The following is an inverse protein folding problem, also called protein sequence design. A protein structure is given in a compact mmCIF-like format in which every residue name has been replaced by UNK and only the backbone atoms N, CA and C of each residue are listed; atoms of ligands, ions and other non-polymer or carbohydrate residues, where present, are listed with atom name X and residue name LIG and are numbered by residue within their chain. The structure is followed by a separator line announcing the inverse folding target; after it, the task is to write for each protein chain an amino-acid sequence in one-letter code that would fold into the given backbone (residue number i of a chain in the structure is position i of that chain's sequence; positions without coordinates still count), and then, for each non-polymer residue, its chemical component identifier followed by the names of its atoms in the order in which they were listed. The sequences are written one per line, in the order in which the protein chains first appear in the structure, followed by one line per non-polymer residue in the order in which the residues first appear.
data_IF_362190119146
#
_entry.id   IF_362190119146
#
_cell.length_a   1.000
_cell.length_b   1.000
_cell.length_c   1.000
_cell.angle_alpha   90.00
_cell.angle_beta   90.00
_cell.angle_gamma   90.00
#
_symmetry.space_group_name_H-M   'P 1'
#
loop_
_entity.id
_entity.type
_entity.pdbx_description
1 polymer ?
#
# COMPACT_ATOMS: atom_id res chain seq x y z
N UNK A 1 -29.87 27.71 -10.92
CA UNK A 1 -28.37 27.94 -11.91
C UNK A 1 -27.82 29.43 -11.84
N UNK A 2 -28.53 30.34 -12.01
CA UNK A 2 -28.17 31.75 -12.19
C UNK A 2 -27.46 32.09 -10.49
N UNK A 3 -28.12 31.77 -10.03
CA UNK A 3 -26.98 32.45 -7.95
C UNK A 3 -26.13 31.38 -7.97
N UNK A 4 -25.90 30.17 -8.45
CA UNK A 4 -25.15 29.72 -8.48
C UNK A 4 -23.46 29.98 -8.86
N UNK A 5 -24.12 30.41 -10.18
CA UNK A 5 -23.18 31.03 -11.05
C UNK A 5 -22.50 32.23 -10.36
N UNK A 6 -23.07 33.00 -9.99
CA UNK A 6 -22.48 34.56 -9.23
C UNK A 6 -21.77 34.23 -8.32
N UNK A 7 -22.23 33.54 -7.43
CA UNK A 7 -21.51 32.79 -5.94
C UNK A 7 -20.04 32.03 -6.82
N UNK A 8 -19.87 31.37 -7.47
CA UNK A 8 -18.55 30.80 -8.12
C UNK A 8 -17.69 31.80 -8.75
N UNK A 9 -18.16 32.92 -9.12
CA UNK A 9 -17.47 33.76 -10.03
C UNK A 9 -17.42 35.03 -8.88
N UNK A 10 -18.01 35.31 -8.05
CA UNK A 10 -17.24 36.31 -6.67
C UNK A 10 -16.29 35.20 -5.78
N UNK A 11 -16.35 34.41 -5.64
CA UNK A 11 -14.96 33.72 -5.29
C UNK A 11 -14.41 32.65 -5.65
N UNK A 12 -14.21 32.93 -7.38
CA UNK A 12 -13.27 32.34 -8.35
C UNK A 12 -11.86 31.80 -7.73
N UNK A 13 -11.20 33.09 -6.99
CA UNK A 13 -9.75 33.39 -6.55
C UNK A 13 -9.35 32.49 -5.25
N UNK A 14 -10.42 32.19 -4.73
CA UNK A 14 -10.35 31.32 -3.26
C UNK A 14 -10.58 30.09 -4.07
N UNK A 15 -11.12 29.63 -4.67
CA UNK A 15 -11.40 28.27 -5.41
C UNK A 15 -10.24 27.53 -6.01
N UNK A 16 -9.50 28.81 -7.00
CA UNK A 16 -8.41 28.30 -7.32
C UNK A 16 -7.13 28.44 -6.52
N UNK A 17 -6.97 28.84 -5.35
CA UNK A 17 -5.83 29.18 -4.59
C UNK A 17 -6.36 27.58 -4.03
N UNK A 18 -7.37 27.06 -3.13
CA UNK A 18 -7.63 26.00 -2.72
C UNK A 18 -7.58 24.78 -3.65
N UNK A 19 -7.64 24.72 -5.06
CA UNK A 19 -7.09 24.08 -6.29
C UNK A 19 -6.14 23.97 -6.04
N UNK A 20 -5.06 24.81 -6.19
CA UNK A 20 -3.66 24.76 -6.38
C UNK A 20 -2.89 23.79 -5.12
N UNK A 21 -3.47 24.37 -4.01
CA UNK A 21 -2.77 24.44 -3.05
C UNK A 21 -3.35 22.60 -2.33
N UNK A 22 -3.89 22.56 -2.80
CA UNK A 22 -4.74 20.93 -2.42
C UNK A 22 -3.83 19.83 -3.70
N UNK A 23 -4.14 20.24 -4.95
CA UNK A 23 -3.05 19.36 -5.95
C UNK A 23 -1.64 19.22 -5.78
N UNK A 24 -1.16 20.75 -5.21
CA UNK A 24 0.25 20.69 -5.17
C UNK A 24 0.65 19.28 -3.63
N UNK A 25 -0.46 19.35 -2.85
CA UNK A 25 0.04 18.19 -1.28
C UNK A 25 0.15 17.05 -1.84
N UNK A 26 -0.77 16.92 -2.89
CA UNK A 26 -1.17 15.91 -3.37
C UNK A 26 0.00 15.12 -4.98
N UNK A 27 0.75 16.04 -5.43
CA UNK A 27 1.16 15.83 -6.85
C UNK A 27 2.27 14.88 -6.24
N UNK A 28 2.90 14.82 -6.04
CA UNK A 28 3.91 13.58 -5.26
C UNK A 28 3.23 12.17 -5.21
N UNK A 29 2.20 12.25 -4.64
CA UNK A 29 1.23 10.58 -4.69
C UNK A 29 0.78 10.49 -5.91
N UNK A 30 0.49 11.55 -6.86
CA UNK A 30 -0.56 11.73 -7.95
C UNK A 30 0.58 10.61 -8.75
N UNK A 31 2.17 11.62 -9.03
CA UNK A 31 2.56 10.68 -9.51
C UNK A 31 3.17 9.54 -9.36
N UNK A 32 3.72 9.24 -7.85
CA UNK A 32 3.54 7.55 -7.51
C UNK A 32 2.86 6.76 -8.50
N UNK A 33 1.29 7.01 -8.07
CA UNK A 33 0.38 6.11 -8.44
C UNK A 33 0.26 6.36 -10.35
N UNK A 34 0.54 7.26 -11.09
CA UNK A 34 0.97 7.26 -11.95
C UNK A 34 2.57 6.17 -12.52
N UNK A 35 3.22 6.62 -12.30
CA UNK A 35 4.63 6.01 -12.83
C UNK A 35 4.28 4.59 -12.30
N UNK A 36 3.97 4.12 -11.13
CA UNK A 36 3.85 2.86 -10.70
C UNK A 36 2.34 2.35 -11.38
N UNK A 37 1.51 2.40 -11.55
CA UNK A 37 0.17 2.37 -13.01
C UNK A 37 1.15 2.07 -14.18
N UNK A 38 2.09 2.72 -14.61
CA UNK A 38 2.41 2.57 -16.57
C UNK A 38 3.45 1.24 -15.31
N UNK A 39 3.97 1.10 -14.96
CA UNK A 39 4.99 -0.59 -14.53
C UNK A 39 4.02 -1.22 -14.46
N UNK A 40 2.99 -1.43 -13.65
CA UNK A 40 1.78 -2.32 -13.97
C UNK A 40 1.40 -2.73 -15.39
N UNK A 41 1.51 -1.95 -16.40
CA UNK A 41 0.94 -1.90 -17.54
C UNK A 41 2.48 -2.81 -17.95
N UNK A 42 3.33 -2.59 -18.03
CA UNK A 42 4.29 -3.48 -18.63
C UNK A 42 4.32 -4.52 -17.50
N UNK A 43 3.42 -5.10 -16.72
CA UNK A 43 3.78 -6.30 -15.74
C UNK A 43 4.06 -6.63 -14.85
N UNK A 44 5.24 -5.08 -14.72
CA UNK A 44 5.54 -6.13 -13.22
C UNK A 44 4.37 -5.00 -11.61
N UNK A 45 4.60 -6.43 -11.20
CA UNK A 45 3.50 -5.94 -10.01
C UNK A 45 4.24 -5.99 -8.18
N UNK A 46 5.25 -6.00 -8.06
CA UNK A 46 6.41 -6.13 -7.20
C UNK A 46 7.11 -6.82 -7.47
N UNK A 47 8.31 -7.52 -7.13
CA UNK A 47 9.26 -8.50 -6.51
C UNK A 47 9.79 -8.32 -4.98
N UNK A 48 9.26 -9.32 -4.51
CA UNK A 48 9.63 -9.43 -2.83
C UNK A 48 11.59 -10.15 -3.06
N UNK A 49 12.38 -9.92 -2.99
CA UNK A 49 13.63 -11.09 -2.94
C UNK A 49 13.04 -11.91 -1.18
N UNK A 50 12.80 -13.31 -1.49
CA UNK A 50 12.77 -14.35 -0.53
C UNK A 50 14.25 -14.78 0.10
N UNK A 51 14.36 -14.66 0.67
CA UNK A 51 15.53 -15.16 1.82
C UNK A 51 15.04 -16.76 2.47
N UNK A 52 15.21 -17.84 2.46
CA UNK A 52 15.45 -19.17 3.21
C UNK A 52 16.54 -19.37 3.75
N UNK A 53 16.37 -19.02 5.21
CA UNK A 53 17.14 -19.57 6.11
C UNK A 53 16.90 -20.66 6.95
N UNK A 54 17.54 -21.55 6.89
CA UNK A 54 17.82 -22.65 7.48
C UNK A 54 18.01 -23.15 8.85
N UNK A 55 17.40 -23.35 9.85
CA UNK A 55 17.65 -23.18 11.62
C UNK A 55 18.31 -24.19 11.94
N UNK A 56 19.34 -23.58 12.78
CA UNK A 56 20.12 -25.04 13.34
C UNK A 56 19.65 -25.43 14.24
N UNK A 57 20.24 -26.84 14.64
CA UNK A 57 19.47 -27.76 15.49
C UNK A 57 19.32 -26.96 16.79
N UNK A 58 19.90 -26.29 17.23
CA UNK A 58 19.51 -25.64 18.91
C UNK A 58 18.57 -24.34 18.58
N UNK A 59 18.52 -23.69 17.39
CA UNK A 59 17.30 -22.53 17.21
C UNK A 59 15.65 -23.35 16.94
N UNK A 60 15.72 -24.60 16.32
CA UNK A 60 14.66 -25.57 15.92
C UNK A 60 14.42 -25.93 17.30
N UNK A 61 14.90 -26.55 17.87
CA UNK A 61 14.80 -26.66 19.79
C UNK A 61 14.01 -25.88 20.51
N UNK A 62 14.57 -24.87 20.70
CA UNK A 62 14.57 -23.48 20.76
C UNK A 62 13.02 -22.98 20.74
N UNK A 63 12.61 -23.17 19.48
CA UNK A 63 11.45 -22.54 18.91
C UNK A 63 10.02 -23.81 18.81
N UNK A 64 10.66 -24.97 18.94
CA UNK A 64 9.49 -25.98 19.35
C UNK A 64 9.18 -26.26 20.40
N UNK A 65 10.46 -25.79 21.16
CA UNK A 65 10.33 -26.11 22.92
C UNK A 65 9.09 -24.90 23.34
N UNK A 66 8.42 -24.25 22.33
CA UNK A 66 7.10 -23.33 22.48
C UNK A 66 6.01 -23.70 21.56
N UNK A 67 4.85 -23.82 22.48
CA UNK A 67 3.90 -24.00 22.05
C UNK A 67 3.02 -22.97 21.38
N UNK A 68 3.22 -22.78 19.89
CA UNK A 68 2.53 -21.99 19.31
C UNK A 68 1.37 -22.43 19.24
N UNK A 69 0.44 -21.21 18.92
CA UNK A 69 -1.05 -21.62 18.69
C UNK A 69 -1.61 -21.99 17.71
N UNK A 70 -1.66 -23.32 17.42
CA UNK A 70 -2.12 -23.87 15.88
C UNK A 70 -3.55 -23.50 16.14
N UNK A 71 -3.96 -22.63 14.95
CA UNK A 71 -5.36 -22.37 14.38
C UNK A 71 -5.85 -20.90 14.79
N UNK A 72 -6.87 -20.93 14.70
CA UNK A 72 -7.56 -19.20 14.57
C UNK A 72 -7.57 -18.52 15.45
N UNK A 73 -6.53 -17.87 15.18
CA UNK A 73 -6.33 -15.63 15.85
C UNK A 73 -5.82 -16.78 17.06
N UNK A 74 -4.10 -15.93 17.54
CA UNK A 74 -3.30 -16.13 18.49
C UNK A 74 -3.97 -15.11 19.19
N UNK A 75 -4.02 -15.25 20.83
CA UNK A 75 -4.72 -14.49 21.98
C UNK A 75 -3.30 -13.26 21.69
N UNK A 76 -4.17 -12.09 22.24
CA UNK A 76 -2.63 -11.23 22.31
C UNK A 76 -1.49 -11.57 23.38
N UNK A 77 -1.37 -11.55 24.36
CA UNK A 77 -0.77 -12.38 25.04
C UNK A 77 0.30 -13.94 24.19
N UNK A 78 -0.63 -14.04 23.88
CA UNK A 78 0.43 -15.45 22.76
C UNK A 78 1.41 -15.01 21.96
N UNK A 79 0.49 -13.58 21.12
CA UNK A 79 1.87 -13.04 20.17
C UNK A 79 2.64 -12.14 20.95
N UNK A 80 2.25 -11.47 22.37
CA UNK A 80 3.85 -10.95 22.73
C UNK A 80 4.38 -11.90 23.23
N UNK A 81 4.28 -12.87 23.56
CA UNK A 81 5.46 -14.02 23.93
C UNK A 81 6.11 -14.85 22.95
N UNK A 82 5.22 -14.76 21.71
CA UNK A 82 5.86 -15.35 20.55
C UNK A 82 6.69 -14.03 19.85
N UNK A 83 6.40 -13.04 19.77
CA UNK A 83 7.78 -11.98 19.51
C UNK A 83 8.29 -11.97 20.30
N UNK A 84 8.73 -11.87 21.61
CA UNK A 84 9.70 -12.14 22.43
C UNK A 84 10.70 -13.02 22.33
N UNK A 85 10.18 -14.22 21.93
CA UNK A 85 11.09 -15.38 21.58
C UNK A 85 11.76 -15.52 20.05
N UNK A 86 11.01 -14.85 19.33
CA UNK A 86 11.52 -14.45 17.80
C UNK A 86 12.48 -13.48 17.67
N UNK A 87 12.03 -12.33 18.62
CA UNK A 87 13.13 -11.46 18.52
C UNK A 87 14.73 -12.40 19.26
N UNK A 88 14.44 -12.57 20.34
CA UNK A 88 15.47 -13.22 21.28
C UNK A 88 16.39 -13.90 20.18
N UNK A 89 16.07 -14.91 19.79
CA UNK A 89 16.18 -15.82 18.26
C UNK A 89 17.22 -14.84 17.30
N UNK A 90 16.58 -13.78 16.51
CA UNK A 90 17.35 -13.02 15.86
C UNK A 90 18.58 -12.34 16.36
N UNK A 91 18.04 -11.76 17.68
CA UNK A 91 19.11 -11.07 18.37
C UNK A 91 20.19 -11.88 18.36
N UNK A 92 20.33 -13.46 18.62
CA UNK A 92 21.32 -14.45 19.12
C UNK A 92 21.47 -14.89 17.92
N UNK A 93 21.13 -14.72 16.67
CA UNK A 93 21.42 -15.27 15.21
C UNK A 93 22.12 -13.96 14.87
N UNK A 94 22.01 -12.77 15.11
CA UNK A 94 23.01 -11.42 14.48
C UNK A 94 24.10 -11.57 15.17
N UNK A 95 24.23 -12.32 15.98
CA UNK A 95 26.27 -12.29 17.17
C UNK A 95 26.55 -13.41 16.56
N UNK A 96 26.14 -14.22 15.22
CA UNK A 96 26.60 -15.62 14.60
C UNK A 96 26.99 -15.33 13.05
N UNK A 97 26.91 -14.08 12.73
CA UNK A 97 27.39 -14.01 11.38
C UNK A 97 26.44 -14.08 10.12
N UNK A 98 25.13 -14.41 10.90
CA UNK A 98 24.15 -14.82 9.92
C UNK A 98 23.19 -13.06 9.93
N UNK A 99 23.53 -12.52 8.70
CA UNK A 99 22.37 -10.67 8.56
C UNK A 99 21.47 -10.85 9.01
N UNK A 100 20.96 -11.38 9.90
CA UNK A 100 19.15 -11.61 10.42
C UNK A 100 19.56 -9.68 11.23
N UNK A 101 19.00 -9.07 10.02
CA UNK A 101 18.61 -7.75 10.46
C UNK A 101 16.70 -7.36 10.88
N UNK A 102 16.90 -7.23 12.08
CA UNK A 102 15.70 -6.91 13.16
C UNK A 102 14.53 -5.88 12.29
N UNK A 103 13.63 -6.21 11.96
CA UNK A 103 12.29 -5.58 11.22
C UNK A 103 12.23 -4.46 11.96
N UNK A 104 11.93 -3.45 11.28
CA UNK A 104 11.44 -1.95 12.20
C UNK A 104 10.28 -1.84 13.14
N UNK A 105 9.25 -2.62 12.29
CA UNK A 105 8.44 -2.75 13.09
C UNK A 105 8.38 -4.60 13.90
N UNK A 106 8.31 -4.77 15.27
CA UNK A 106 8.51 -5.74 15.71
C UNK A 106 6.75 -6.31 15.87
N UNK A 107 5.81 -5.57 15.45
CA UNK A 107 4.55 -6.15 16.22
C UNK A 107 4.46 -7.53 15.36
N UNK A 108 4.18 -8.40 15.81
CA UNK A 108 3.67 -9.88 14.92
C UNK A 108 2.14 -9.98 14.94
N UNK A 109 2.19 -10.23 13.32
CA UNK A 109 0.81 -10.23 13.23
C UNK A 109 0.71 -12.26 12.53
N UNK A 110 -0.62 -12.74 12.91
CA UNK A 110 -0.80 -14.14 11.89
C UNK A 110 -0.53 -13.37 10.10
N UNK A 111 -0.62 -14.77 9.68
CA UNK A 111 -0.25 -14.87 8.14
C UNK A 111 -1.45 -14.55 7.91
N UNK A 112 -1.77 -14.76 6.54
CA UNK A 112 -3.50 -14.83 5.77
C UNK A 112 -3.87 -16.25 5.56
N UNK A 113 -3.03 -17.73 5.50
CA UNK A 113 -3.35 -18.87 5.95
C UNK A 113 -3.41 -19.01 7.56
N UNK A 114 -2.88 -18.22 8.52
CA UNK A 114 -2.70 -18.16 9.78
C UNK A 114 -1.91 -19.05 10.14
N UNK A 115 -0.83 -20.03 9.05
CA UNK A 115 -0.15 -21.46 9.73
C UNK A 115 1.29 -20.40 9.99
N UNK A 116 1.56 -19.16 9.83
CA UNK A 116 2.65 -18.54 10.60
C UNK A 116 2.59 -17.22 11.04
N UNK A 117 3.59 -16.93 11.62
CA UNK A 117 3.84 -15.91 12.02
C UNK A 117 4.58 -14.36 11.59
N UNK A 118 4.01 -13.34 11.07
CA UNK A 118 4.72 -12.55 9.91
C UNK A 118 5.25 -11.58 11.39
N UNK A 119 6.52 -11.18 11.45
CA UNK A 119 7.25 -9.49 12.13
C UNK A 119 7.44 -8.93 11.10
N UNK A 120 7.49 -7.44 11.30
CA UNK A 120 7.96 -6.89 10.08
C UNK A 120 7.12 -5.98 9.85
N UNK A 121 7.42 -4.65 8.96
CA UNK A 121 6.73 -4.24 7.55
C UNK A 121 6.76 -4.47 5.91
N UNK A 122 6.12 -3.68 5.29
CA UNK A 122 6.75 -3.77 3.78
C UNK A 122 7.99 -4.01 3.15
N UNK A 123 8.90 -3.10 3.86
CA UNK A 123 10.18 -2.70 3.44
C UNK A 123 11.17 -4.33 3.95
N UNK A 124 10.86 -4.93 4.80
CA UNK A 124 11.15 -5.74 5.20
C UNK A 124 10.26 -6.70 6.51
N UNK A 125 10.10 -7.90 6.22
CA UNK A 125 9.45 -8.83 7.36
C UNK A 125 10.47 -10.27 7.38
N UNK A 126 9.68 -11.04 8.58
CA UNK A 126 10.08 -12.06 8.78
C UNK A 126 8.92 -12.83 9.24
N UNK A 127 8.89 -14.32 8.61
CA UNK A 127 7.99 -15.34 8.59
C UNK A 127 8.28 -16.32 9.01
N UNK A 128 7.44 -16.94 9.91
CA UNK A 128 7.94 -18.35 10.69
C UNK A 128 7.08 -19.10 10.59
N UNK A 129 6.97 -20.63 10.46
CA UNK A 129 6.12 -21.84 10.76
C UNK A 129 5.97 -21.85 12.00
N UNK A 130 3.94 -21.57 12.45
CA UNK A 130 3.83 -22.03 13.55
C UNK A 130 3.87 -23.82 13.69
N UNK A 131 3.61 -24.50 13.00
CA UNK A 131 3.71 -25.78 13.04
C UNK A 131 4.84 -26.82 13.12
N UNK A 132 6.02 -26.27 12.14
CA UNK A 132 7.61 -26.84 12.32
C UNK A 132 8.19 -25.92 11.75
N UNK A 133 9.14 -24.94 12.93
CA UNK A 133 9.66 -24.13 12.59
C UNK A 133 11.42 -24.18 12.22
N UNK A 134 11.52 -24.76 10.74
CA UNK A 134 12.42 -25.35 10.85
C UNK A 134 13.10 -24.34 9.73
N UNK A 135 12.74 -22.99 9.33
CA UNK A 135 13.29 -21.96 8.36
C UNK A 135 12.60 -20.53 8.88
N UNK A 136 13.57 -20.08 9.18
CA UNK A 136 13.24 -18.44 8.53
C UNK A 136 12.58 -17.92 7.34
N UNK A 137 11.80 -17.48 6.41
CA UNK A 137 11.84 -16.73 5.60
C UNK A 137 11.85 -15.24 5.76
N UNK A 138 12.38 -14.53 4.90
CA UNK A 138 12.75 -13.19 4.73
C UNK A 138 12.31 -12.74 3.98
N UNK A 139 11.76 -11.37 3.74
CA UNK A 139 11.30 -10.74 3.00
C UNK A 139 11.87 -9.56 2.59
N UNK A 140 12.49 -9.22 1.86
CA UNK A 140 12.72 -7.78 1.07
C UNK A 140 12.17 -7.24 -0.02
N UNK A 141 11.39 -6.22 -0.31
CA UNK A 141 11.56 -5.32 -1.15
C UNK A 141 12.64 -3.88 -1.21
N UNK A 142 12.91 -4.07 -2.58
CA UNK A 142 13.53 -3.12 -3.19
C UNK A 142 12.67 -1.26 -2.94
N UNK A 143 13.29 -0.63 -3.71
CA UNK A 143 12.18 0.68 -3.97
C UNK A 143 11.13 0.41 -4.69
N UNK A 144 11.28 0.00 -5.69
CA UNK A 144 10.41 -0.54 -6.63
C UNK A 144 8.88 -1.11 -6.17
N UNK A 145 9.27 -2.33 -5.59
CA UNK A 145 8.55 -2.86 -4.91
C UNK A 145 7.65 -2.19 -3.50
N UNK A 146 8.43 -1.46 -2.94
CA UNK A 146 7.96 -0.86 -1.87
C UNK A 146 6.44 -0.01 -2.65
N UNK A 147 7.16 0.86 -3.59
CA UNK A 147 6.25 1.91 -4.64
C UNK A 147 4.58 0.87 -4.94
N UNK A 148 5.12 -0.21 -5.54
CA UNK A 148 4.33 -1.19 -5.99
C UNK A 148 3.03 -1.46 -4.80
N UNK A 149 3.97 -1.91 -3.43
CA UNK A 149 3.04 -2.30 -2.26
C UNK A 149 1.79 -1.19 -2.19
N UNK A 150 2.23 0.33 -2.05
CA UNK A 150 1.67 1.26 -1.56
C UNK A 150 0.57 1.81 -2.86
N UNK A 151 0.79 1.00 -4.19
CA UNK A 151 -0.03 1.32 -5.32
C UNK A 151 -0.84 0.45 -4.66
N UNK A 152 -0.91 -1.05 -4.41
CA UNK A 152 -1.97 -1.56 -4.19
C UNK A 152 -2.64 -1.50 -2.87
N UNK A 153 -2.40 -0.10 -2.10
CA UNK A 153 -2.68 -0.22 -0.29
C UNK A 153 -2.23 -1.41 0.27
N UNK A 154 -0.96 -1.83 -0.03
CA UNK A 154 -0.41 -2.74 1.31
C UNK A 154 0.61 -2.33 2.31
N UNK A 155 0.72 -0.67 2.34
CA UNK A 155 1.49 -0.38 3.14
C UNK A 155 1.36 -0.17 4.50
N UNK A 156 -0.01 -0.36 5.17
CA UNK A 156 -0.50 -0.07 6.52
C UNK A 156 -1.71 1.13 6.97
N UNK A 157 -2.39 0.76 7.71
CA UNK A 157 -3.05 1.93 8.08
C UNK A 157 -3.46 3.26 7.87
N UNK A 158 -1.87 4.08 8.17
CA UNK A 158 -1.47 5.43 7.68
C UNK A 158 -1.56 5.77 6.39
N UNK A 159 -1.26 4.76 5.87
CA UNK A 159 -1.20 5.30 4.12
C UNK A 159 -2.12 5.25 3.40
N UNK A 160 -3.36 4.08 4.26
CA UNK A 160 -4.40 3.82 3.76
C UNK A 160 -5.30 4.99 3.69
N UNK A 161 -5.07 5.60 5.20
CA UNK A 161 -6.08 7.25 5.41
C UNK A 161 -5.35 8.04 4.56
N UNK A 162 -4.10 8.11 4.07
CA UNK A 162 -3.45 9.05 2.96
C UNK A 162 -4.15 9.06 1.92
N UNK A 163 -4.19 7.56 1.28
CA UNK A 163 -4.47 7.20 0.44
C UNK A 163 -6.06 7.57 0.13
N UNK A 164 -7.31 7.35 0.98
CA UNK A 164 -8.60 7.52 0.90
C UNK A 164 -8.65 9.10 1.32
N UNK A 165 -8.02 9.69 1.52
CA UNK A 165 -7.59 11.69 1.57
C UNK A 165 -7.39 11.72 0.21
N UNK A 166 -6.51 11.44 -0.65
CA UNK A 166 -6.21 11.48 -1.65
C UNK A 166 -6.95 11.31 -2.69
N UNK A 167 -8.03 10.07 -2.58
CA UNK A 167 -9.44 9.93 -3.74
C UNK A 167 -10.51 11.37 -3.20
N UNK A 168 -10.72 11.51 -2.42
CA UNK A 168 -11.92 12.13 -2.10
C UNK A 168 -11.55 13.69 -2.39
N UNK A 169 -10.14 14.22 -2.18
CA UNK A 169 -9.18 15.66 -2.78
C UNK A 169 -9.23 15.32 -4.00
N UNK A 170 -8.89 14.34 -4.66
CA UNK A 170 -9.07 14.16 -6.33
C UNK A 170 -10.27 14.54 -6.57
N UNK A 171 -11.48 14.28 -6.00
CA UNK A 171 -12.54 14.02 -6.64
C UNK A 171 -13.02 15.83 -6.61
N UNK A 172 -12.78 16.19 -5.51
CA UNK A 172 -12.86 17.65 -5.50
C UNK A 172 -11.95 18.31 -6.04
N UNK A 173 -10.94 18.49 -6.59
CA UNK A 173 -9.95 18.94 -7.53
C UNK A 173 -10.44 18.75 -9.04
N UNK A 174 -11.46 17.75 -9.54
CA UNK A 174 -11.98 17.12 -10.81
C UNK A 174 -13.02 18.58 -10.79
N UNK A 175 -13.52 18.31 -9.27
CA UNK A 175 -14.95 19.54 -9.76
C UNK A 175 -15.10 20.63 -9.78
N UNK A 176 -13.84 21.14 -9.24
CA UNK A 176 -13.14 22.30 -8.77
C UNK A 176 -12.87 23.02 -10.48
N UNK A 177 -12.25 22.27 -10.89
CA UNK A 177 -10.98 22.03 -12.54
C UNK A 177 -12.85 22.41 -13.31
N UNK A 178 -13.72 21.72 -13.02
CA UNK A 178 -14.85 21.91 -13.86
C UNK A 178 -14.98 22.94 -13.98
N UNK A 179 -15.39 23.50 -12.99
CA UNK A 179 -15.84 25.05 -12.24
C UNK A 179 -15.41 26.11 -12.82
N UNK A 180 -14.08 25.97 -12.73
CA UNK A 180 -13.02 26.93 -13.76
C UNK A 180 -13.19 26.95 -15.22
N UNK A 181 -13.98 25.89 -15.78
CA UNK A 181 -13.26 25.86 -17.47
C UNK A 181 -14.77 27.01 -17.91
N UNK A 182 -14.24 27.80 -18.97
CA UNK A 182 -15.19 28.54 -19.77
C UNK A 182 -16.41 27.63 -20.46
N UNK A 183 -16.81 27.07 -19.84
CA UNK A 183 -18.40 26.86 -20.52
C UNK A 183 -19.06 26.98 -21.67
N UNK A 184 -18.97 28.44 -21.02
CA UNK A 184 -19.45 29.70 -22.39
C UNK A 184 -19.15 29.74 -23.03
N UNK A 185 -17.99 29.83 -23.78
CA UNK A 185 -17.39 29.94 -24.77
C UNK A 185 -16.83 28.36 -25.63
N UNK A 186 -16.77 27.96 -25.01
CA UNK A 186 -15.91 26.46 -25.21
C UNK A 186 -17.18 25.21 -25.09
N UNK A 187 -18.51 25.56 -24.48
CA UNK A 187 -19.26 24.40 -23.55
C UNK A 187 -19.47 23.06 -24.42
N UNK A 188 -19.97 23.13 -25.91
CA UNK A 188 -20.49 21.99 -26.61
C UNK A 188 -18.97 21.37 -27.34
N UNK A 189 -17.58 21.74 -26.93
CA UNK A 189 -17.01 21.16 -27.08
C UNK A 189 -16.35 20.01 -25.98
N UNK A 190 -16.06 21.03 -24.86
CA UNK A 190 -16.16 20.46 -23.40
C UNK A 190 -17.13 19.08 -23.29
N UNK A 191 -18.05 19.30 -23.88
CA UNK A 191 -19.48 17.66 -23.42
C UNK A 191 -19.43 17.17 -24.62
N UNK A 192 -18.55 17.36 -25.66
CA UNK A 192 -18.40 16.04 -26.77
C UNK A 192 -16.99 15.82 -26.20
N UNK A 193 -16.02 16.06 -25.79
CA UNK A 193 -15.18 15.48 -25.53
C UNK A 193 -15.18 15.17 -24.06
N UNK A 194 -16.12 14.84 -23.53
CA UNK A 194 -16.28 14.16 -22.07
C UNK A 194 -17.27 12.92 -22.91
N UNK A 195 -18.24 13.35 -23.47
CA UNK A 195 -18.93 11.87 -24.22
C UNK A 195 -17.92 11.09 -24.82
N UNK A 196 -17.11 11.65 -25.57
CA UNK A 196 -15.86 10.89 -26.24
C UNK A 196 -15.40 9.64 -25.46
N UNK A 197 -14.82 10.45 -24.19
CA UNK A 197 -14.01 10.30 -23.52
C UNK A 197 -14.87 8.87 -22.60
N UNK A 198 -16.28 8.98 -22.13
CA UNK A 198 -17.24 8.07 -21.59
C UNK A 198 -17.31 6.91 -22.25
N UNK A 199 -17.40 7.16 -23.90
CA UNK A 199 -17.80 5.78 -24.79
C UNK A 199 -16.85 5.24 -25.82
N UNK A 200 -15.68 5.94 -25.24
CA UNK A 200 -14.15 4.96 -25.57
C UNK A 200 -14.07 4.29 -24.41
N UNK A 201 -14.14 4.71 -23.12
CA UNK A 201 -13.72 4.08 -21.59
C UNK A 201 -14.37 2.55 -21.92
N UNK A 202 -15.95 3.08 -21.92
CA UNK A 202 -17.06 2.21 -21.77
C UNK A 202 -17.11 0.70 -22.75
N UNK A 203 -16.52 1.32 -23.86
CA UNK A 203 -16.46 0.23 -24.98
C UNK A 203 -15.47 -0.93 -25.25
N UNK A 204 -14.02 0.01 -24.61
CA UNK A 204 -13.01 -0.62 -24.20
C UNK A 204 -12.95 -1.85 -23.02
N UNK A 205 -13.58 -1.04 -22.03
CA UNK A 205 -14.10 -1.99 -20.80
C UNK A 205 -15.23 -2.71 -21.01
N UNK A 206 -16.24 -2.93 -21.94
CA UNK A 206 -17.41 -3.89 -21.76
C UNK A 206 -16.42 -5.15 -22.80
N UNK A 207 -15.46 -4.77 -23.86
CA UNK A 207 -15.54 -5.78 -25.11
C UNK A 207 -14.05 -6.17 -24.62
N UNK A 208 -13.09 -5.66 -23.81
CA UNK A 208 -11.90 -5.90 -23.16
C UNK A 208 -10.84 -6.44 -24.09
N UNK A 209 -11.13 -5.12 -24.85
CA UNK A 209 -9.71 -4.96 -26.12
C UNK A 209 -8.67 -4.82 -25.67
N UNK A 210 -7.88 -5.80 -24.95
CA UNK A 210 -6.68 -5.69 -24.75
C UNK A 210 -5.43 -6.72 -25.29
#
# INVERSE_FOLDING_TARGET
MKKLKNIVKKHRSKLLALHIYISLFFVPLALMYKITGIVCIFGYFGGVDRQVVVLDELQRTYLQGFDFPLGIQSKPSQRESARVQILTLLAQSQNINQNLAIPFNTQIKDSRDKNSFILGGINHSIEITKSNPNEIIIYRNDFLANLMALHFNRAGFWFGVLSFCFVVFMGITYITGLLMCDFKRNGKKYTLTMLLGFVISATLGVYGLA
#
